data_IF_074810579157
#
_entry.id   IF_074810579157
#
_cell.length_a   1.000
_cell.length_b   1.000
_cell.length_c   1.000
_cell.angle_alpha   90.00
_cell.angle_beta   90.00
_cell.angle_gamma   90.00
#
_symmetry.space_group_name_H-M   'P 1'
#
loop_
_entity.id
_entity.type
_entity.pdbx_description
1 polymer ?
#
# COMPACT_ATOMS: atom_id res chain seq x y z
N UNK A 1 0.27 -5.37 18.65
CA UNK A 1 0.75 -5.53 17.14
C UNK A 1 1.31 -6.56 17.13
N UNK A 2 1.46 -7.47 15.87
CA UNK A 2 1.77 -8.83 15.48
C UNK A 2 3.66 -8.32 16.00
N UNK A 3 3.99 -9.61 16.45
CA UNK A 3 5.12 -9.21 16.86
C UNK A 3 6.18 -9.36 15.62
N UNK A 4 6.52 -10.11 14.48
CA UNK A 4 6.47 -9.64 13.33
C UNK A 4 6.84 -8.34 12.20
N UNK A 5 5.91 -7.56 12.85
CA UNK A 5 5.86 -6.17 12.40
C UNK A 5 6.94 -5.01 12.65
N UNK A 6 7.56 -4.50 11.89
CA UNK A 6 9.01 -3.90 12.39
C UNK A 6 8.92 -2.26 11.38
N UNK A 7 9.71 -1.48 12.20
CA UNK A 7 9.73 0.00 10.93
C UNK A 7 10.85 -0.56 10.43
N UNK A 8 10.57 0.17 9.11
CA UNK A 8 11.65 -0.17 7.83
C UNK A 8 12.99 1.28 8.36
N UNK A 9 13.79 1.59 7.87
CA UNK A 9 14.91 2.41 7.53
C UNK A 9 14.03 3.83 6.70
N UNK A 10 14.26 5.15 6.43
CA UNK A 10 13.51 6.20 5.43
C UNK A 10 13.80 5.49 4.55
N UNK A 11 15.67 5.45 4.46
CA UNK A 11 16.27 5.51 3.31
C UNK A 11 15.89 4.14 2.48
N UNK A 12 15.32 3.07 2.77
CA UNK A 12 14.94 1.86 2.20
C UNK A 12 13.27 1.88 1.97
N UNK A 13 12.47 2.85 2.81
CA UNK A 13 10.89 2.26 2.30
C UNK A 13 10.52 2.53 0.95
N UNK A 14 11.35 2.77 0.40
CA UNK A 14 10.90 3.22 -1.30
C UNK A 14 10.56 1.81 -1.68
N UNK A 15 11.92 0.73 -1.14
CA UNK A 15 12.08 -0.38 -2.10
C UNK A 15 11.27 -1.41 -1.68
N UNK A 16 10.40 -0.91 -0.71
CA UNK A 16 8.63 -1.62 -0.48
C UNK A 16 8.02 -1.42 -1.54
N UNK A 17 8.01 -0.50 -2.85
CA UNK A 17 6.84 -0.07 -3.52
C UNK A 17 8.13 -0.38 -5.00
N UNK A 18 9.13 -0.88 -4.84
CA UNK A 18 9.71 -1.11 -6.54
C UNK A 18 9.48 -1.95 -7.50
N UNK A 19 9.16 -3.03 -6.60
CA UNK A 19 8.91 -4.18 -7.99
C UNK A 19 7.52 -4.05 -7.96
N UNK A 20 6.48 -2.59 -7.64
CA UNK A 20 4.81 -2.62 -8.66
C UNK A 20 4.68 -3.16 -8.22
N UNK A 21 3.87 -3.57 -6.78
CA UNK A 21 2.96 -4.41 -6.43
C UNK A 21 1.90 -3.67 -6.31
N UNK A 22 0.76 -4.37 -6.72
CA UNK A 22 -0.60 -3.67 -6.67
C UNK A 22 -1.08 -3.87 -5.26
N UNK A 23 -1.46 -1.78 -4.54
CA UNK A 23 -1.10 -1.75 -2.92
C UNK A 23 -2.62 -1.56 -2.67
N UNK A 24 -2.91 -1.84 -1.68
CA UNK A 24 -3.94 -1.44 -0.60
C UNK A 24 -3.69 0.29 -0.32
N UNK A 25 -4.46 1.51 -0.22
CA UNK A 25 -4.47 2.83 -0.38
C UNK A 25 -5.64 2.68 0.86
N UNK A 26 -5.43 3.01 2.28
CA UNK A 26 -6.80 3.82 3.27
C UNK A 26 -6.51 5.01 3.51
N UNK A 27 -7.56 5.40 4.24
CA UNK A 27 -7.45 6.68 4.57
C UNK A 27 -8.57 6.88 5.35
N UNK A 28 -8.83 7.61 6.67
CA UNK A 28 -9.56 8.13 7.40
C UNK A 28 -10.14 9.67 7.69
N UNK A 29 -11.13 10.15 7.91
CA UNK A 29 -11.68 11.75 8.20
C UNK A 29 -12.78 11.52 8.79
N UNK A 30 -12.76 12.49 9.91
CA UNK A 30 -14.48 12.51 10.52
C UNK A 30 -15.41 11.12 10.96
N UNK A 31 -13.71 10.44 11.57
CA UNK A 31 -14.76 9.36 12.06
C UNK A 31 -14.73 7.90 11.15
N UNK A 32 -14.86 8.61 9.46
CA UNK A 32 -15.11 7.49 8.40
C UNK A 32 -13.62 7.53 8.10
N UNK A 33 -13.64 5.93 7.39
CA UNK A 33 -12.47 5.67 6.93
C UNK A 33 -12.90 4.21 5.95
N UNK A 34 -12.16 4.28 5.11
CA UNK A 34 -11.98 3.28 3.69
C UNK A 34 -10.25 2.86 3.73
N UNK A 35 -10.47 1.33 2.61
CA UNK A 35 -10.10 1.08 2.07
C UNK A 35 -10.30 1.19 0.75
N UNK A 36 -9.29 0.93 -0.79
CA UNK A 36 -9.38 0.56 -1.67
C UNK A 36 -8.28 -0.23 -2.50
N UNK A 37 -8.25 -0.62 -3.87
CA UNK A 37 -7.19 -1.27 -3.99
C UNK A 37 -6.70 -0.53 -5.27
N UNK A 38 -5.67 -0.35 -5.65
CA UNK A 38 -4.68 0.92 -6.30
C UNK A 38 -3.84 -0.49 -7.04
N UNK A 39 -3.67 -0.07 -8.48
CA UNK A 39 -2.47 -0.43 -9.48
C UNK A 39 -1.77 0.50 -10.01
N UNK A 40 -2.21 2.09 -9.81
CA UNK A 40 -1.07 3.08 -10.22
C UNK A 40 -0.92 3.77 -9.08
N UNK A 41 0.12 2.81 -8.38
CA UNK A 41 1.36 3.78 -7.22
C UNK A 41 2.45 2.84 -7.46
N UNK A 42 3.63 4.15 -7.04
CA UNK A 42 4.70 3.87 -7.24
C UNK A 42 5.79 5.01 -6.68
N UNK A 43 7.05 4.02 -6.21
CA UNK A 43 7.96 5.22 -5.88
C UNK A 43 8.59 6.40 -6.59
N UNK A 44 8.62 7.72 -5.95
CA UNK A 44 8.89 8.41 -6.75
C UNK A 44 10.32 9.21 -6.41
N UNK A 45 10.69 9.17 -5.38
CA UNK A 45 12.26 9.23 -4.36
C UNK A 45 12.38 9.23 -3.29
N UNK A 46 14.31 8.95 -2.89
CA UNK A 46 14.50 7.94 -1.87
C UNK A 46 14.88 9.24 -0.82
N UNK A 47 14.74 10.09 -0.85
CA UNK A 47 15.54 10.96 0.35
C UNK A 47 15.09 12.63 0.04
N UNK A 48 13.97 13.01 0.75
CA UNK A 48 12.85 12.16 1.79
C UNK A 48 12.53 10.92 0.46
N UNK A 49 11.75 9.83 1.59
CA UNK A 49 10.87 9.10 0.03
C UNK A 49 10.29 9.47 0.02
N UNK A 50 9.79 9.63 -1.39
CA UNK A 50 8.30 10.09 -1.78
C UNK A 50 7.71 8.85 -2.71
N UNK A 51 6.16 9.08 -3.02
CA UNK A 51 5.44 7.99 -3.70
C UNK A 51 4.45 8.97 -4.56
N UNK A 52 4.53 8.49 -5.71
CA UNK A 52 2.67 8.78 -6.27
C UNK A 52 1.64 7.81 -6.07
N UNK A 53 0.47 7.80 -6.52
CA UNK A 53 -0.69 7.50 -6.62
C UNK A 53 -1.45 8.24 -7.29
N UNK A 54 -2.61 7.24 -7.95
CA UNK A 54 -3.36 7.75 -8.34
C UNK A 54 -4.85 7.65 -7.92
N UNK A 55 -5.82 8.32 -7.79
CA UNK A 55 -6.92 7.98 -6.81
C UNK A 55 -8.42 8.76 -7.85
N UNK A 56 -9.07 8.12 -8.71
CA UNK A 56 -10.19 8.89 -8.98
C UNK A 56 -10.95 9.40 -8.21
N UNK A 57 -11.38 10.92 -8.51
CA UNK A 57 -12.34 12.02 -8.03
C UNK A 57 -13.65 11.16 -7.74
N UNK A 58 -14.28 10.49 -8.14
CA UNK A 58 -15.27 9.80 -8.04
C UNK A 58 -15.25 8.59 -6.42
N UNK A 59 -14.20 8.13 -6.22
CA UNK A 59 -14.74 7.01 -4.97
C UNK A 59 -14.38 7.94 -3.85
N UNK A 60 -14.71 7.72 -2.73
CA UNK A 60 -15.12 8.19 -1.22
C UNK A 60 -13.58 7.98 -1.06
N UNK A 61 -12.63 7.09 -0.88
CA UNK A 61 -11.35 7.15 -0.53
C UNK A 61 -10.52 8.64 -1.12
N UNK A 62 -10.42 9.42 -2.24
CA UNK A 62 -10.89 10.26 -3.07
C UNK A 62 -10.94 11.35 -1.61
N UNK A 63 -11.76 11.50 -1.31
CA UNK A 63 -12.55 12.73 -0.79
C UNK A 63 -11.76 12.78 0.78
N UNK A 64 -11.74 11.13 1.45
CA UNK A 64 -10.77 11.14 2.77
C UNK A 64 -9.41 11.87 2.85
N UNK A 65 -8.75 11.65 1.76
CA UNK A 65 -7.38 11.60 1.49
C UNK A 65 -7.14 13.41 1.36
N UNK A 66 -8.35 13.97 0.40
CA UNK A 66 -8.25 15.43 0.38
C UNK A 66 -8.43 16.62 1.32
N UNK A 67 -9.47 15.48 2.50
CA UNK A 67 -9.97 16.02 3.71
C UNK A 67 -8.80 16.14 5.08
N UNK A 68 -7.85 14.68 5.30
CA UNK A 68 -6.85 14.22 5.70
C UNK A 68 -5.80 14.50 6.05
N UNK A 69 -5.47 15.06 4.36
CA UNK A 69 -4.17 15.27 3.78
C UNK A 69 -3.14 14.06 4.36
N UNK A 70 -3.73 12.74 4.38
CA UNK A 70 -2.87 11.34 4.75
C UNK A 70 -3.51 10.09 3.95
N UNK A 71 -2.71 9.49 3.50
CA UNK A 71 -3.43 8.28 3.50
C UNK A 71 -1.94 7.00 3.54
N UNK A 72 -2.28 5.52 3.38
CA UNK A 72 -1.75 4.72 3.21
C UNK A 72 -1.79 3.78 2.12
N UNK A 73 -0.57 3.43 1.77
CA UNK A 73 -0.48 2.56 0.94
C UNK A 73 0.22 0.94 1.70
N UNK A 74 -0.13 0.09 1.38
CA UNK A 74 0.05 -1.11 2.15
C UNK A 74 0.50 -2.46 0.91
N UNK A 75 0.93 -2.93 0.80
CA UNK A 75 1.82 -4.41 0.27
C UNK A 75 1.26 -5.47 0.67
N UNK A 76 -0.54 -5.78 -0.17
CA UNK A 76 -1.02 -7.17 0.16
C UNK A 76 -0.58 -8.27 -0.50
N UNK A 77 -0.44 -9.76 0.05
CA UNK A 77 0.36 -10.86 -0.30
C UNK A 77 -0.91 -11.99 -1.11
N UNK A 78 -0.57 -12.74 -0.95
CA UNK A 78 -0.80 -13.73 -2.12
C UNK A 78 -2.52 -14.26 -0.79
N UNK A 79 -2.47 -14.60 0.35
CA UNK A 79 -3.77 -14.85 1.22
C UNK A 79 -4.62 -13.79 0.61
N UNK A 80 -4.28 -12.55 0.77
CA UNK A 80 -5.49 -11.39 0.55
C UNK A 80 -5.82 -11.22 -0.49
N UNK A 81 -5.86 -12.03 -1.54
CA UNK A 81 -6.30 -12.23 -3.16
C UNK A 81 -7.78 -11.65 -2.83
N UNK A 82 -8.48 -12.36 -2.41
CA UNK A 82 -10.09 -12.27 -1.93
C UNK A 82 -10.27 -10.50 -1.58
N UNK A 83 -9.39 -10.34 -0.65
CA UNK A 83 -9.69 -9.27 -0.22
C UNK A 83 -9.48 -7.67 -0.86
N UNK A 84 -8.21 -8.09 -1.40
CA UNK A 84 -7.88 -6.82 -2.86
C UNK A 84 -8.69 -6.64 -4.05
N UNK A 85 -9.38 -7.90 -3.72
CA UNK A 85 -10.31 -7.89 -5.03
C UNK A 85 -11.96 -6.75 -4.64
N UNK A 86 -12.25 -7.34 -3.49
CA UNK A 86 -13.56 -6.83 -3.48
C UNK A 86 -13.19 -5.86 -2.68
N UNK A 87 -12.23 -4.87 -2.09
CA UNK A 87 -11.98 -3.88 -2.04
C UNK A 87 -11.82 -2.95 -2.82
N UNK A 88 -11.42 -3.38 -3.77
CA UNK A 88 -11.48 -2.45 -5.53
C UNK A 88 -12.13 -2.35 -5.88
N UNK A 89 -13.07 -3.42 -5.97
CA UNK A 89 -14.23 -3.22 -7.37
C UNK A 89 -15.70 -2.79 -6.44
N UNK A 90 -15.95 -3.01 -4.99
CA UNK A 90 -16.99 -2.06 -4.15
C UNK A 90 -16.40 -0.76 -3.57
N UNK A 91 -17.81 -0.06 -3.77
CA UNK A 91 -17.65 1.50 -3.57
C UNK A 91 -18.47 1.60 -2.14
N UNK A 92 -17.42 2.17 -0.82
CA UNK A 92 -18.04 2.80 0.02
C UNK A 92 -19.36 3.71 -0.10
N UNK A 93 -19.75 4.64 -0.82
CA UNK A 93 -20.70 5.19 -0.87
C UNK A 93 -22.36 4.34 -1.29
N UNK A 94 -22.03 3.04 -1.98
CA UNK A 94 -22.90 1.80 -2.36
C UNK A 94 -22.87 0.77 -1.97
N UNK A 95 -21.59 0.61 -0.69
CA UNK A 95 -21.55 -0.84 0.21
C UNK A 95 -21.01 -0.25 0.95
N UNK A 96 -21.62 0.15 2.23
CA UNK A 96 -20.97 0.80 3.25
C UNK A 96 -20.84 -0.16 4.45
N UNK A 97 -20.72 -1.64 4.08
CA UNK A 97 -20.47 -2.34 5.37
C UNK A 97 -19.22 -3.30 4.28
N UNK A 98 -18.83 -2.61 3.21
CA UNK A 98 -17.26 -3.10 2.33
C UNK A 98 -16.22 -4.08 3.18
N UNK A 99 -15.96 -3.12 3.65
CA UNK A 99 -14.81 -3.29 4.72
C UNK A 99 -15.07 -5.04 5.49
N UNK A 100 -16.12 -4.85 6.34
CA UNK A 100 -16.76 -6.09 6.98
C UNK A 100 -16.84 -7.41 6.06
N UNK A 101 -17.50 -7.08 4.87
CA UNK A 101 -18.06 -8.17 3.66
C UNK A 101 -16.33 -8.74 3.53
N UNK A 102 -15.71 -8.12 2.87
CA UNK A 102 -14.16 -7.93 2.10
C UNK A 102 -13.55 -8.75 3.25
N UNK A 103 -13.94 -8.92 4.70
CA UNK A 103 -13.00 -9.38 6.07
C UNK A 103 -11.77 -8.44 6.43
N UNK A 104 -11.37 -7.62 5.83
CA UNK A 104 -10.71 -6.22 6.20
C UNK A 104 -10.33 -5.90 7.81
N UNK A 105 -9.35 -6.38 8.59
CA UNK A 105 -9.26 -6.69 9.57
C UNK A 105 -8.31 -4.83 9.77
N UNK A 106 -8.46 -4.22 10.69
CA UNK A 106 -7.62 -2.65 10.78
C UNK A 106 -7.49 -2.43 11.38
N UNK A 107 -5.79 -1.88 11.77
CA UNK A 107 -5.45 -1.09 13.05
C UNK A 107 -4.80 -0.48 12.95
N UNK A 108 -4.10 0.69 13.87
CA UNK A 108 -3.20 1.81 14.21
C UNK A 108 -1.87 1.76 14.97
N UNK A 109 -0.91 1.97 14.32
CA UNK A 109 0.49 2.44 14.98
C UNK A 109 0.14 3.76 15.79
N UNK A 110 1.11 3.86 16.77
CA UNK A 110 1.00 4.73 17.72
C UNK A 110 1.69 6.10 17.24
N UNK A 111 1.36 6.99 16.92
CA UNK A 111 1.17 8.57 16.74
C UNK A 111 0.76 8.77 15.12
N UNK A 112 -0.11 7.48 14.57
CA UNK A 112 -0.63 7.65 13.70
C UNK A 112 -2.23 7.51 13.20
N UNK A 113 -2.91 8.50 12.73
CA UNK A 113 -4.61 7.91 12.81
C UNK A 113 -5.06 6.98 11.70
N UNK A 114 -4.24 7.21 10.96
CA UNK A 114 -4.68 7.03 9.26
C UNK A 114 -4.62 5.25 9.33
N UNK A 115 -5.49 3.94 9.29
CA UNK A 115 -6.04 2.98 9.72
C UNK A 115 -4.99 1.97 8.48
N UNK A 116 -4.73 1.22 9.07
CA UNK A 116 -3.81 0.03 8.16
C UNK A 116 -4.51 -1.53 8.42
N UNK A 117 -4.43 -1.91 6.91
CA UNK A 117 -4.61 -3.45 6.98
C UNK A 117 -4.27 -4.48 7.72
N UNK A 118 -4.51 -5.50 8.51
CA UNK A 118 -3.80 -6.26 8.98
C UNK A 118 -3.41 -7.63 8.15
N UNK A 119 -2.43 -8.18 8.27
CA UNK A 119 -1.69 -9.32 7.40
C UNK A 119 -1.06 -9.12 5.85
N UNK A 120 -0.87 -7.51 5.37
CA UNK A 120 -0.25 -6.94 4.25
C UNK A 120 1.27 -7.47 4.87
N UNK A 121 2.21 -7.36 3.77
CA UNK A 121 3.64 -7.54 3.99
C UNK A 121 4.40 -6.33 4.23
N UNK A 122 3.58 -4.93 3.87
CA UNK A 122 4.19 -3.99 4.17
C UNK A 122 3.54 -2.86 4.46
N UNK A 123 3.41 -1.43 4.84
CA UNK A 123 2.85 -0.60 5.26
C UNK A 123 3.65 0.84 4.85
N UNK A 124 2.97 1.74 4.29
CA UNK A 124 3.66 2.84 4.33
C UNK A 124 2.72 4.28 4.59
N UNK A 125 2.85 4.56 5.80
CA UNK A 125 1.66 6.06 5.98
C UNK A 125 2.35 7.31 4.82
N UNK A 126 1.62 8.09 4.29
CA UNK A 126 1.93 9.16 3.18
C UNK A 126 1.74 10.50 4.03
N UNK A 127 2.01 11.59 3.84
CA UNK A 127 1.35 12.59 3.80
C UNK A 127 1.38 13.05 2.90
N UNK A 128 0.55 13.96 2.44
CA UNK A 128 0.09 14.23 0.94
C UNK A 128 0.95 15.55 0.41
N UNK A 129 1.93 16.00 -0.44
CA UNK A 129 2.47 17.38 -0.84
C UNK A 129 1.29 17.94 -2.09
N UNK A 130 0.93 18.86 -1.23
CA UNK A 130 -0.13 19.49 -2.23
C UNK A 130 0.40 20.08 -3.38
N UNK A 131 -0.14 19.50 -4.63
CA UNK A 131 0.32 19.33 -5.70
C UNK A 131 -1.32 20.03 -6.87
N UNK A 132 -1.94 20.86 -6.63
CA UNK A 132 -3.95 21.03 -6.86
C UNK A 132 -3.79 20.97 -8.44
N UNK A 133 -2.76 21.34 -9.51
CA UNK A 133 -2.73 20.89 -10.62
C UNK A 133 -2.60 19.43 -11.25
N UNK A 134 -1.73 18.84 -10.55
CA UNK A 134 -1.76 17.12 -10.45
C UNK A 134 -2.80 16.20 -10.22
N UNK A 135 -3.42 16.90 -8.95
CA UNK A 135 -4.48 16.27 -8.25
C UNK A 135 -5.65 16.62 -9.24
N UNK A 136 -6.31 17.30 -9.57
CA UNK A 136 -7.43 18.00 -10.51
C UNK A 136 -7.57 17.02 -11.63
N UNK A 137 -5.96 17.53 -12.45
CA UNK A 137 -5.72 16.85 -13.91
C UNK A 137 -5.92 15.44 -14.19
N UNK A 138 -5.06 15.12 -13.43
CA UNK A 138 -4.40 13.92 -13.52
C UNK A 138 -5.12 12.86 -12.75
N UNK A 139 -5.83 13.47 -11.56
CA UNK A 139 -5.98 12.42 -10.30
C UNK A 139 -4.88 12.02 -9.67
N UNK A 140 -3.38 12.81 -9.89
CA UNK A 140 -2.42 12.23 -9.15
C UNK A 140 -1.53 12.98 -8.19
N UNK A 141 -1.92 12.28 -6.79
CA UNK A 141 -1.63 12.50 -5.60
C UNK A 141 0.52 12.14 -5.40
N UNK A 142 0.71 13.20 -4.89
CA UNK A 142 2.30 13.39 -4.46
C UNK A 142 2.36 13.52 -2.96
N UNK A 143 2.57 12.51 -2.43
CA UNK A 143 3.29 12.32 -1.11
C UNK A 143 4.59 11.81 -0.46
N UNK A 144 4.96 12.63 0.44
CA UNK A 144 6.00 12.41 1.46
C UNK A 144 5.75 10.71 2.52
N UNK A 145 6.72 9.65 2.61
CA UNK A 145 6.53 8.27 3.44
C UNK A 145 7.07 9.18 4.64
N UNK A 146 6.04 9.20 5.45
CA UNK A 146 6.09 9.61 6.93
C UNK A 146 7.07 8.44 8.03
N UNK A 147 6.65 7.48 7.75
CA UNK A 147 6.77 6.00 8.22
C UNK A 147 6.63 4.88 7.51
N UNK A 148 7.24 4.13 7.71
CA UNK A 148 7.33 2.79 6.83
C UNK A 148 7.53 1.12 8.03
N UNK A 149 6.59 0.19 7.73
CA UNK A 149 6.39 -1.31 8.54
C UNK A 149 6.60 -1.87 7.58
N UNK A 150 7.17 -3.24 7.41
CA UNK A 150 6.98 -4.57 6.70
C UNK A 150 7.52 -5.60 8.02
N UNK A 151 6.81 -6.81 7.36
CA UNK A 151 6.64 -7.93 7.85
C UNK A 151 8.39 -8.85 7.61
N UNK A 152 8.79 -9.01 8.64
CA UNK A 152 10.35 -9.59 8.60
C UNK A 152 10.20 -11.09 8.33
N UNK A 153 8.88 -11.58 7.91
CA UNK A 153 8.71 -13.02 7.37
C UNK A 153 9.16 -12.90 6.09
N UNK A 154 9.28 -11.59 5.12
CA UNK A 154 9.32 -11.57 4.46
C UNK A 154 9.94 -10.20 3.77
N UNK A 155 10.38 -9.61 4.33
CA UNK A 155 11.24 -7.89 4.15
C UNK A 155 12.39 -8.23 5.46
N UNK A 156 13.85 -8.04 5.22
CA UNK A 156 14.65 -7.93 5.74
C UNK A 156 16.00 -7.05 5.46
N UNK A 157 16.32 -6.30 6.20
CA UNK A 157 17.93 -5.73 5.59
C UNK A 157 17.88 -4.48 4.09
N UNK A 158 16.24 -4.27 4.50
CA UNK A 158 15.89 -3.77 2.89
C UNK A 158 15.79 -4.84 2.04
N UNK A 159 15.43 -5.45 1.59
CA UNK A 159 15.46 -6.96 0.84
C UNK A 159 14.09 -7.46 1.21
N UNK A 160 13.59 -7.90 -0.13
CA UNK A 160 12.33 -8.67 -0.15
C UNK A 160 13.25 -10.34 -0.05
N UNK A 161 12.47 -11.50 0.41
CA UNK A 161 13.19 -12.43 0.55
C UNK A 161 11.75 -13.36 -0.27
N UNK A 162 11.04 -13.03 -1.48
CA UNK A 162 10.08 -13.78 -1.70
C UNK A 162 10.14 -15.04 -2.05
N UNK A 163 11.43 -15.80 -2.57
CA UNK A 163 12.46 -16.73 -2.74
C UNK A 163 12.16 -17.64 -1.29
N UNK A 164 12.89 -16.97 -0.04
CA UNK A 164 12.93 -18.01 1.06
C UNK A 164 11.29 -17.70 1.41
N UNK A 165 10.76 -16.91 1.27
CA UNK A 165 9.57 -16.66 2.77
C UNK A 165 8.49 -17.81 1.99
N UNK A 166 7.48 -17.95 2.89
CA UNK A 166 6.09 -19.12 2.28
C UNK A 166 5.50 -18.06 1.01
N UNK A 167 5.26 -19.03 0.33
CA UNK A 167 4.97 -18.25 -1.04
C UNK A 167 3.37 -17.75 -1.26
N UNK A 168 2.62 -17.90 -0.02
CA UNK A 168 1.83 -17.00 0.36
C UNK A 168 2.10 -15.41 0.61
N UNK A 169 3.13 -14.91 1.07
CA UNK A 169 3.63 -14.02 1.10
C UNK A 169 4.08 -13.04 -0.16
N UNK A 170 3.92 -13.90 -1.22
CA UNK A 170 4.01 -13.00 -2.49
C UNK A 170 3.37 -11.97 -2.97
N UNK A 171 3.82 -10.98 -3.64
CA UNK A 171 3.00 -10.05 -3.69
C UNK A 171 1.96 -10.31 -5.10
N UNK A 172 1.09 -9.87 -5.28
CA UNK A 172 0.14 -8.97 -6.06
C UNK A 172 0.41 -8.21 -6.89
N UNK A 173 0.10 -8.65 -8.42
CA UNK A 173 0.02 -7.60 -9.83
C UNK A 173 -1.26 -7.84 -10.31
N UNK A 174 -1.96 -6.90 -10.13
CA UNK A 174 -3.57 -6.71 -10.86
C UNK A 174 -3.28 -6.36 -12.39
N UNK A 175 -3.87 -6.94 -13.22
CA UNK A 175 -3.73 -6.98 -14.87
C UNK A 175 -5.09 -6.17 -15.23
N UNK A 176 -6.42 -7.22 -14.93
CA UNK A 176 -7.20 -6.66 -15.25
C UNK A 176 -8.34 -7.75 -14.85
N UNK A 177 -9.35 -7.39 -14.82
CA UNK A 177 -10.92 -8.44 -14.63
C UNK A 177 -10.78 -9.53 -13.62
N UNK A 178 -10.27 -9.17 -12.33
CA UNK A 178 -10.15 -9.97 -11.39
C UNK A 178 -9.12 -10.94 -11.63
N UNK A 179 -7.90 -10.98 -12.89
CA UNK A 179 -6.66 -11.30 -13.23
C UNK A 179 -5.65 -10.70 -12.36
N UNK A 180 -4.74 -11.42 -11.60
CA UNK A 180 -3.97 -11.12 -10.81
C UNK A 180 -2.52 -12.55 -10.99
N UNK A 181 -1.34 -11.61 -11.00
CA UNK A 181 -0.23 -12.13 -11.01
C UNK A 181 0.42 -12.23 -9.67
N UNK A 182 0.79 -13.34 -8.93
CA UNK A 182 2.20 -13.31 -7.93
C UNK A 182 3.60 -12.52 -8.19
N UNK A 183 4.43 -11.95 -8.02
CA UNK A 183 5.67 -12.20 -7.87
C UNK A 183 6.29 -13.70 -8.26
N UNK A 184 6.96 -13.59 -9.29
CA UNK A 184 7.89 -14.84 -9.55
C UNK A 184 9.12 -15.30 -8.73
N UNK A 185 9.56 -15.85 -9.16
CA UNK A 185 11.73 -16.59 -8.54
C UNK A 185 12.24 -15.01 -8.67
N UNK A 186 13.12 -14.95 -8.08
CA UNK A 186 14.32 -14.14 -8.49
C UNK A 186 15.19 -14.41 -8.88
N UNK A 187 15.82 -13.47 -10.19
CA UNK A 187 16.93 -13.81 -10.72
C UNK A 187 18.03 -12.64 -10.57
N UNK A 188 18.86 -13.20 -10.25
CA UNK A 188 20.46 -12.16 -9.85
C UNK A 188 21.29 -12.33 -10.66
N UNK A 189 22.00 -11.15 -10.93
CA UNK A 189 23.43 -10.59 -11.98
C UNK A 189 24.34 -10.79 -10.63
N UNK A 190 25.06 -11.69 -10.80
CA UNK A 190 26.53 -11.54 -10.56
C UNK A 190 27.54 -10.29 -10.61
N UNK A 191 27.31 -9.40 -9.80
CA UNK A 191 28.19 -8.50 -9.38
C UNK A 191 29.62 -8.49 -9.02
N UNK A 192 30.68 -8.69 -9.61
CA UNK A 192 31.88 -8.41 -9.32
C UNK A 192 32.11 -7.65 -7.86
N UNK A 193 32.40 -8.33 -6.46
CA UNK A 193 32.72 -7.13 -5.56
C UNK A 193 33.80 -6.58 -5.54
N UNK A 194 33.26 -5.21 -5.12
CA UNK A 194 34.10 -3.81 -5.15
C UNK A 194 34.96 -4.12 -3.78
#
# INVERSE_FOLDING_TARGET
>A
MDNHIRPVEMEMAYRLLNHGPTVLVSSAHDGVHNVMAAAWACALDFSPPKVTLVIDKMTKTRSLVENSGYFALQVPNRDQLNLTFEVGTQSLIFTPDKLEKAGAELFRIEGHDTPLVAGCSAWLICKVIPEPHNEQTYDLFIAEVVGAWADTRVFRDGHWEFETADPKWRSLHYVAGGHFYTIGDAAVVETEAD
#
